data_IF_717041661828
#
_entry.id   IF_717041661828
#
_cell.length_a   1.000
_cell.length_b   1.000
_cell.length_c   1.000
_cell.angle_alpha   90.00
_cell.angle_beta   90.00
_cell.angle_gamma   90.00
#
_symmetry.space_group_name_H-M   'P 1'
#
loop_
_entity.id
_entity.type
_entity.pdbx_description
1 polymer ?
#
# COMPACT_ATOMS: atom_id res chain seq x y z
N UNK A 1 15.35 15.41 -1.56
CA UNK A 1 16.31 14.12 -1.78
C UNK A 1 16.01 13.06 -1.65
N UNK A 2 15.60 12.68 -0.44
CA UNK A 2 15.60 11.54 -0.01
C UNK A 2 14.05 10.60 -0.29
N UNK A 3 13.47 11.76 -0.86
CA UNK A 3 12.01 10.96 -1.44
C UNK A 3 12.08 10.27 -3.27
N UNK A 4 13.93 10.74 -3.45
CA UNK A 4 14.07 10.89 -5.05
C UNK A 4 14.73 8.98 -4.87
N UNK A 5 15.63 9.06 -4.20
CA UNK A 5 15.96 7.87 -3.38
C UNK A 5 15.69 6.75 -3.39
N UNK A 6 14.00 7.01 -2.86
CA UNK A 6 13.04 6.18 -2.39
C UNK A 6 12.33 5.52 -3.55
N UNK A 7 12.22 6.46 -4.87
CA UNK A 7 11.58 6.31 -5.81
C UNK A 7 12.19 5.50 -6.67
N UNK A 8 13.52 5.51 -6.70
CA UNK A 8 14.23 5.25 -8.20
C UNK A 8 15.06 4.68 -7.46
N UNK A 9 15.21 2.86 -8.33
CA UNK A 9 16.48 2.20 -7.93
C UNK A 9 17.59 2.01 -8.91
N UNK A 10 18.32 3.13 -8.92
CA UNK A 10 19.76 3.97 -9.04
C UNK A 10 20.95 3.42 -8.64
N UNK A 11 21.01 2.57 -7.39
CA UNK A 11 21.58 2.08 -6.42
C UNK A 11 21.51 0.99 -5.76
N UNK A 12 22.59 0.07 -5.16
CA UNK A 12 22.04 -0.97 -4.58
C UNK A 12 21.64 -1.03 -3.39
N UNK A 13 20.60 -1.35 -2.71
CA UNK A 13 20.41 -1.77 -1.14
C UNK A 13 21.27 -1.04 -0.16
N UNK A 14 22.66 -1.16 -0.29
CA UNK A 14 23.61 -0.94 0.65
C UNK A 14 23.91 0.10 0.55
N UNK A 15 24.28 0.96 -1.12
CA UNK A 15 24.95 1.95 -1.29
C UNK A 15 23.40 3.28 -0.87
N UNK A 16 22.03 2.66 -0.62
CA UNK A 16 21.18 3.07 -0.59
C UNK A 16 21.10 3.39 1.34
N UNK A 17 21.37 2.34 1.92
CA UNK A 17 21.23 2.85 2.88
C UNK A 17 22.54 3.31 3.61
N UNK A 18 23.71 3.40 2.84
CA UNK A 18 24.36 4.93 3.69
C UNK A 18 24.62 5.89 3.31
N UNK A 19 23.67 6.05 2.19
CA UNK A 19 23.48 7.47 1.51
C UNK A 19 22.19 7.97 2.47
N UNK A 20 21.58 7.05 2.52
CA UNK A 20 20.02 7.59 4.13
C UNK A 20 21.05 7.93 5.07
N UNK A 21 21.85 7.19 5.73
CA UNK A 21 22.50 7.52 6.80
C UNK A 21 23.24 8.81 6.71
N UNK A 22 23.72 9.35 5.18
CA UNK A 22 24.44 10.31 5.17
C UNK A 22 23.57 11.55 5.28
N UNK A 23 21.96 11.44 4.83
CA UNK A 23 21.86 12.11 4.79
C UNK A 23 20.75 12.71 6.01
N UNK A 24 20.94 11.61 7.17
CA UNK A 24 20.12 11.92 8.74
C UNK A 24 21.87 12.55 9.11
N UNK A 25 22.61 12.39 8.94
CA UNK A 25 23.98 13.56 9.53
C UNK A 25 23.84 14.63 9.08
N UNK A 26 23.11 15.32 7.75
CA UNK A 26 22.99 16.07 7.51
C UNK A 26 21.93 16.93 7.78
N UNK A 27 20.81 15.98 8.70
CA UNK A 27 19.60 16.44 9.06
C UNK A 27 19.57 16.66 10.25
N UNK A 28 20.87 16.13 10.96
CA UNK A 28 21.33 16.44 12.28
C UNK A 28 21.47 18.24 12.89
N UNK A 29 22.13 18.67 11.50
CA UNK A 29 22.18 20.05 11.66
C UNK A 29 21.09 21.10 11.52
N UNK A 30 20.22 20.20 10.89
CA UNK A 30 18.64 21.41 10.53
C UNK A 30 17.72 22.05 11.77
N UNK A 31 17.36 23.22 11.80
CA UNK A 31 17.00 23.94 12.88
C UNK A 31 15.77 23.23 13.32
N UNK A 32 14.70 23.84 11.60
CA UNK A 32 13.13 23.42 12.28
C UNK A 32 12.59 21.69 11.30
N UNK A 33 13.05 20.82 12.30
CA UNK A 33 13.05 19.63 12.59
C UNK A 33 11.37 19.07 12.11
N UNK A 34 10.24 20.34 13.05
CA UNK A 34 8.93 20.07 12.49
C UNK A 34 8.74 19.79 10.87
N UNK A 35 9.20 21.43 10.28
CA UNK A 35 9.04 21.83 9.17
C UNK A 35 8.96 20.69 7.94
N UNK A 36 9.98 19.95 8.32
CA UNK A 36 10.92 18.54 7.72
C UNK A 36 9.81 17.45 7.60
N UNK A 37 9.56 17.16 8.71
CA UNK A 37 8.73 16.13 9.42
C UNK A 37 6.89 16.46 8.65
N UNK A 38 6.26 17.43 8.33
CA UNK A 38 5.28 17.77 7.63
C UNK A 38 5.72 17.29 6.29
N UNK A 39 6.92 18.31 5.43
CA UNK A 39 7.11 18.03 4.09
C UNK A 39 6.98 16.56 4.06
N UNK A 40 7.76 15.55 4.83
CA UNK A 40 8.38 14.26 4.89
C UNK A 40 6.76 13.41 4.56
N UNK A 41 6.11 13.83 5.86
CA UNK A 41 4.51 12.93 5.95
C UNK A 41 4.01 12.96 4.75
N UNK A 42 4.01 14.42 3.65
CA UNK A 42 3.34 14.63 2.50
C UNK A 42 4.00 13.33 1.34
N UNK A 43 4.91 13.49 1.37
CA UNK A 43 5.61 12.94 0.74
C UNK A 43 5.76 11.18 0.74
N UNK A 44 5.72 11.03 1.61
CA UNK A 44 5.51 9.41 2.21
C UNK A 44 4.13 9.05 2.01
N UNK A 45 3.07 9.44 2.38
CA UNK A 45 1.63 9.13 1.80
C UNK A 45 1.54 9.52 0.21
N UNK A 46 1.93 10.27 -0.53
CA UNK A 46 2.14 9.98 -1.69
C UNK A 46 2.62 8.79 -2.37
N UNK A 47 3.76 8.86 -2.10
CA UNK A 47 4.79 7.19 -1.95
C UNK A 47 4.04 6.15 -2.49
N UNK A 48 3.13 5.69 -0.53
CA UNK A 48 2.22 4.55 -0.68
C UNK A 48 1.41 5.06 -1.03
N UNK A 49 0.49 5.75 -1.55
CA UNK A 49 -1.02 5.38 -2.38
C UNK A 49 -0.90 5.24 -3.69
N UNK A 50 0.72 5.91 -4.43
CA UNK A 50 1.03 5.89 -5.49
C UNK A 50 1.65 4.04 -5.52
N UNK A 51 1.90 3.85 -5.25
CA UNK A 51 2.35 2.19 -4.95
C UNK A 51 4.30 2.60 -5.46
N UNK A 52 4.31 4.12 -5.14
CA UNK A 52 6.25 4.26 -5.77
C UNK A 52 7.10 3.85 -5.08
N UNK A 53 7.11 2.92 -3.87
CA UNK A 53 8.06 2.90 -3.08
C UNK A 53 8.96 1.60 -4.22
N UNK A 54 10.56 1.70 -3.88
CA UNK A 54 11.07 0.38 -3.91
C UNK A 54 10.64 -0.78 -3.51
N UNK A 55 10.67 -0.76 -1.85
CA UNK A 55 10.17 -1.52 -1.13
C UNK A 55 9.63 -1.11 0.03
N UNK A 56 8.85 -1.83 0.93
CA UNK A 56 8.24 -1.52 2.21
C UNK A 56 9.74 -1.49 3.11
N UNK A 57 10.16 -2.34 2.83
CA UNK A 57 11.86 -1.94 3.74
C UNK A 57 12.63 -1.21 3.80
N UNK A 58 12.73 -0.59 3.16
CA UNK A 58 13.22 0.38 2.07
C UNK A 58 12.47 1.90 3.75
N UNK A 59 11.67 2.01 3.16
CA UNK A 59 10.49 2.91 3.81
C UNK A 59 10.58 2.89 5.30
N UNK A 60 10.10 1.71 5.92
CA UNK A 60 10.74 1.12 7.45
C UNK A 60 11.84 1.57 7.70
N UNK A 61 12.57 1.01 7.63
CA UNK A 61 14.35 1.71 7.62
C UNK A 61 14.66 3.26 7.37
N UNK A 62 14.14 3.87 6.50
CA UNK A 62 13.85 5.19 6.86
C UNK A 62 13.46 6.09 7.79
N UNK A 63 12.43 5.72 8.29
CA UNK A 63 11.76 5.72 9.60
C UNK A 63 12.12 5.63 10.67
N UNK A 64 12.88 4.62 10.93
CA UNK A 64 13.98 3.99 11.91
C UNK A 64 15.19 4.67 12.08
N UNK A 65 15.78 5.36 11.25
CA UNK A 65 17.24 6.15 11.13
C UNK A 65 16.31 7.48 11.66
N UNK A 66 15.23 7.86 11.39
CA UNK A 66 14.36 9.32 11.64
C UNK A 66 14.11 9.06 12.95
N UNK A 67 13.58 8.05 13.56
CA UNK A 67 13.32 7.64 15.03
C UNK A 67 14.67 7.72 16.07
N UNK A 68 15.77 7.23 15.35
CA UNK A 68 16.76 7.11 16.26
C UNK A 68 17.75 8.44 16.42
N UNK A 69 17.45 9.85 15.18
CA UNK A 69 17.67 11.09 14.97
C UNK A 69 16.79 11.85 15.98
N UNK A 70 15.80 11.92 16.10
CA UNK A 70 14.90 12.44 16.73
C UNK A 70 13.69 11.89 17.55
N UNK A 71 13.99 10.37 18.36
CA UNK A 71 13.08 9.80 18.96
C UNK A 71 11.26 9.30 18.36
N UNK A 72 10.48 8.94 18.94
CA UNK A 72 9.60 7.94 18.77
C UNK A 72 8.27 9.12 18.60
N UNK A 73 8.68 10.36 19.51
CA UNK A 73 7.63 11.12 19.22
C UNK A 73 7.42 11.78 17.51
N UNK A 74 8.78 11.82 17.20
CA UNK A 74 9.05 12.80 15.52
C UNK A 74 8.03 11.58 14.49
N UNK A 75 7.89 10.25 14.83
CA UNK A 75 8.27 8.88 13.71
C UNK A 75 6.97 8.53 13.99
N UNK A 76 6.24 8.62 15.19
CA UNK A 76 4.62 7.85 15.60
C UNK A 76 3.50 7.91 14.35
N UNK A 77 3.27 9.21 13.53
CA UNK A 77 3.01 9.15 12.72
C UNK A 77 2.88 8.79 11.60
N UNK A 78 4.27 8.60 11.20
CA UNK A 78 4.69 8.14 10.29
C UNK A 78 4.54 6.67 10.17
N UNK A 79 5.10 5.86 11.32
CA UNK A 79 5.27 4.65 11.20
C UNK A 79 3.15 3.86 10.98
N UNK A 80 2.39 4.98 11.53
CA UNK A 80 1.08 4.41 11.63
C UNK A 80 0.89 4.54 10.37
N UNK A 81 1.00 5.59 9.49
CA UNK A 81 0.85 5.27 8.30
C UNK A 81 1.18 4.32 7.20
N UNK A 82 2.39 3.62 7.57
CA UNK A 82 3.19 2.37 7.07
C UNK A 82 2.12 0.96 7.59
N UNK A 83 1.99 1.37 8.83
CA UNK A 83 1.14 0.54 9.54
C UNK A 83 -0.40 0.17 8.89
N UNK A 84 -0.88 1.58 8.64
CA UNK A 84 -2.21 1.72 7.79
C UNK A 84 -2.14 0.87 6.98
N UNK A 85 -1.50 1.31 5.94
CA UNK A 85 -0.94 0.91 4.57
C UNK A 85 -1.10 -0.94 4.33
N UNK A 86 0.18 -0.89 5.31
CA UNK A 86 0.10 -2.38 5.44
C UNK A 86 -1.22 -3.29 5.36
N UNK A 87 -2.00 -3.42 6.76
CA UNK A 87 -3.26 -3.58 6.89
C UNK A 87 -4.25 -3.29 6.08
N UNK A 88 -4.29 -2.09 5.18
CA UNK A 88 -5.03 -1.92 4.39
C UNK A 88 -4.86 -2.81 2.84
N UNK A 89 -3.67 -3.09 2.43
CA UNK A 89 -3.40 -4.32 1.77
C UNK A 89 -3.25 -5.31 1.94
N UNK A 90 -3.18 -5.69 2.91
CA UNK A 90 -3.55 -7.36 3.73
C UNK A 90 -5.25 -7.62 3.86
N UNK A 91 -6.05 -6.40 4.02
CA UNK A 91 -7.49 -6.36 3.44
C UNK A 91 -8.24 -6.41 2.36
N UNK A 92 -7.15 -6.01 1.59
CA UNK A 92 -7.43 -6.20 0.51
C UNK A 92 -7.30 -7.08 -0.58
N UNK A 93 -6.50 -7.99 -0.21
CA UNK A 93 -5.70 -8.98 -0.63
C UNK A 93 -7.04 -10.24 -0.43
N UNK A 94 -7.40 -10.35 0.84
CA UNK A 94 -7.92 -11.26 1.49
C UNK A 94 -9.65 -11.29 1.03
N UNK A 95 -9.90 -10.09 0.95
CA UNK A 95 -11.34 -9.90 -0.32
C UNK A 95 -11.13 -10.09 -1.58
N UNK A 96 -9.76 -9.97 -2.37
CA UNK A 96 -9.89 -10.49 -3.58
C UNK A 96 -9.86 -11.98 -3.69
N UNK A 97 -8.99 -12.50 -2.48
CA UNK A 97 -9.52 -14.25 -2.27
C UNK A 97 -10.63 -14.76 -1.56
N UNK A 98 -11.99 -14.17 -1.67
CA UNK A 98 -12.82 -14.06 -1.01
C UNK A 98 -13.62 -14.44 -2.52
N UNK A 99 -13.52 -13.07 -2.86
CA UNK A 99 -14.56 -12.79 -4.00
C UNK A 99 -13.67 -13.70 -5.55
N UNK A 100 -12.78 -14.50 -5.59
CA UNK A 100 -12.46 -15.40 -6.48
C UNK A 100 -12.97 -16.32 -5.69
N UNK A 101 -13.15 -17.37 -4.62
CA UNK A 101 -13.88 -18.40 -3.88
C UNK A 101 -15.28 -18.38 -4.39
N UNK A 102 -15.91 -17.20 -4.33
CA UNK A 102 -17.20 -17.01 -4.38
C UNK A 102 -17.97 -17.09 -5.75
N UNK A 103 -16.58 -16.94 -6.92
CA UNK A 103 -16.69 -16.66 -8.18
C UNK A 103 -16.77 -18.62 -8.83
N UNK A 104 -16.25 -19.65 -8.01
CA UNK A 104 -15.98 -20.56 -8.24
C UNK A 104 -17.02 -21.70 -7.33
N UNK A 105 -17.87 -20.94 -6.85
CA UNK A 105 -18.87 -22.02 -5.93
C UNK A 105 -20.30 -21.74 -6.80
N UNK A 106 -20.14 -21.44 -8.09
CA UNK A 106 -21.62 -21.14 -8.65
C UNK A 106 -21.89 -22.43 -9.61
N UNK A 107 -21.39 -23.50 -9.67
CA UNK A 107 -22.27 -24.77 -10.44
C UNK A 107 -21.76 -25.92 -10.20
N UNK A 108 -23.42 -26.45 -9.17
CA UNK A 108 -23.85 -27.95 -8.43
C UNK A 108 -25.07 -27.58 -9.37
N UNK A 109 -24.93 -28.31 -10.77
CA UNK A 109 -26.49 -28.97 -10.70
C UNK A 109 -26.55 -29.25 -12.31
N UNK A 110 -26.07 -29.78 -13.17
CA UNK A 110 -26.73 -30.63 -13.65
C UNK A 110 -25.78 -32.02 -14.77
N UNK A 111 -26.27 -33.07 -14.52
CA UNK A 111 -25.64 -34.33 -15.38
C UNK A 111 -25.95 -34.80 -16.83
N UNK A 112 -24.43 -35.34 -17.03
CA UNK A 112 -24.68 -36.03 -18.62
C UNK A 112 -24.66 -35.53 -19.76
N UNK A 113 -24.05 -35.10 -20.74
CA UNK A 113 -23.45 -35.57 -22.30
C UNK A 113 -22.55 -35.15 -22.71
N UNK A 114 -22.02 -35.98 -23.77
CA UNK A 114 -20.87 -35.84 -24.42
C UNK A 114 -21.10 -35.24 -25.87
N UNK A 115 -20.12 -34.00 -26.36
CA UNK A 115 -19.98 -34.36 -27.61
C UNK A 115 -19.03 -32.93 -27.78
N UNK A 116 -17.87 -32.88 -28.65
CA UNK A 116 -17.51 -31.29 -29.22
C UNK A 116 -17.97 -31.03 -30.38
N UNK A 117 -18.48 -29.76 -30.50
CA UNK A 117 -19.25 -29.64 -32.26
C UNK A 117 -18.60 -27.77 -31.83
N UNK A 118 -17.98 -27.34 -32.89
CA UNK A 118 -17.44 -26.19 -33.37
C UNK A 118 -18.31 -25.59 -33.33
N UNK A 119 -18.24 -24.30 -32.89
CA UNK A 119 -19.11 -23.02 -33.26
C UNK A 119 -18.16 -21.74 -33.50
N UNK A 120 -18.01 -20.65 -34.54
CA UNK A 120 -17.62 -19.57 -34.36
C UNK A 120 -18.62 -18.69 -33.98
N UNK A 121 -18.55 -18.02 -33.03
CA UNK A 121 -19.88 -16.68 -32.85
C UNK A 121 -18.73 -15.63 -32.89
N UNK A 122 -18.96 -14.30 -33.70
CA UNK A 122 -18.48 -13.41 -33.58
C UNK A 122 -19.74 -12.48 -32.56
N UNK A 123 -19.74 -11.49 -31.81
CA UNK A 123 -21.04 -11.27 -30.74
C UNK A 123 -20.29 -9.82 -29.42
N UNK A 124 -19.51 -8.98 -30.56
CA UNK A 124 -19.89 -7.76 -29.63
C UNK A 124 -21.32 -6.89 -28.72
N UNK A 125 -21.38 -7.42 -27.42
CA UNK A 125 -22.90 -6.69 -27.29
C UNK A 125 -22.10 -5.53 -25.82
N UNK A 126 -22.40 -5.02 -25.73
CA UNK A 126 -21.99 -3.67 -24.12
C UNK A 126 -22.12 -4.11 -22.99
N UNK A 127 -20.81 -3.95 -22.47
CA UNK A 127 -21.07 -4.88 -20.65
C UNK A 127 -21.87 -3.91 -20.06
N UNK A 128 -23.20 -5.07 -19.68
CA UNK A 128 -23.85 -3.70 -18.24
C UNK A 128 -23.07 -3.67 -17.26
N UNK A 129 -22.27 -2.44 -16.77
CA UNK A 129 -21.57 -2.13 -15.51
C UNK A 129 -23.10 -1.79 -14.54
N UNK A 130 -23.25 -3.44 -13.80
CA UNK A 130 -23.67 -3.05 -12.53
C UNK A 130 -23.27 -2.38 -11.48
N UNK A 131 -23.49 -1.11 -11.42
CA UNK A 131 -23.00 0.03 -10.19
C UNK A 131 -23.41 -1.80 -9.14
N UNK A 132 -21.90 -1.49 -8.31
CA UNK A 132 -22.18 -2.48 -7.38
C UNK A 132 -21.79 -1.07 -5.90
N UNK A 133 -23.11 -0.60 -5.39
CA UNK A 133 -22.69 0.29 -4.32
C UNK A 133 -21.90 -0.64 -3.02
N UNK A 134 -20.69 0.30 -3.13
CA UNK A 134 -20.09 -0.67 -1.67
C UNK A 134 -20.89 0.12 -0.43
N UNK A 135 -21.70 -0.53 0.28
CA UNK A 135 -21.69 -0.06 1.83
C UNK A 135 -21.05 0.12 2.71
N UNK A 136 -20.06 1.38 2.97
CA UNK A 136 -18.73 1.02 4.01
C UNK A 136 -19.62 1.16 4.84
N UNK A 137 -20.11 0.48 5.89
CA UNK A 137 -20.79 0.22 7.02
C UNK A 137 -19.26 0.29 8.42
N UNK A 138 -19.33 1.74 8.84
CA UNK A 138 -17.95 2.09 9.82
C UNK A 138 -18.74 1.76 10.84
N UNK A 139 -18.09 1.07 12.03
CA UNK A 139 -19.13 0.71 13.40
C UNK A 139 -17.68 1.69 14.02
N UNK A 140 -18.57 2.78 14.42
CA UNK A 140 -17.80 3.50 15.46
C UNK A 140 -17.67 2.61 16.67
N UNK A 141 -16.80 2.32 17.21
CA UNK A 141 -17.20 1.63 18.85
C UNK A 141 -16.23 2.93 19.58
N UNK A 142 -17.35 3.98 20.10
CA UNK A 142 -16.77 4.64 21.27
C UNK A 142 -17.78 3.74 22.39
N UNK A 143 -15.94 2.89 23.13
CA UNK A 143 -16.47 2.38 24.02
C UNK A 143 -16.62 4.08 25.67
N UNK A 144 -17.18 4.60 26.05
CA UNK A 144 -17.76 5.21 26.94
C UNK A 144 -18.42 4.55 28.07
N UNK A 145 -17.33 4.87 29.10
CA UNK A 145 -17.68 3.99 30.60
C UNK A 145 -19.15 4.25 31.49
#
# INVERSE_FOLDING_TARGET
YIDKNLKTKKMTEAELDADLDCCMKVFAYVIDKDMFVEIYRDLLAKRLLSKRSISHDTEKAMIAKMKMQCGAPFTAKLEGMVTDFTVGEDINDKFKCFLKSKSEGGEEGKDAGLAPSNGNGNGNGPLSAQHLRLDLHVQVLTSGH
#
